data_IF_945514780010
#
_entry.id   IF_945514780010
#
_cell.length_a   1.000
_cell.length_b   1.000
_cell.length_c   1.000
_cell.angle_alpha   90.00
_cell.angle_beta   90.00
_cell.angle_gamma   90.00
#
_symmetry.space_group_name_H-M   'P 1'
#
loop_
_entity.id
_entity.type
_entity.pdbx_description
1 polymer ?
#
# COMPACT_ATOMS: atom_id res chain seq x y z
N UNK A 1 3.19 -17.41 -10.07
CA UNK A 1 4.36 -18.83 -10.00
C UNK A 1 5.07 -18.55 -10.91
N UNK A 2 5.90 -18.58 -10.84
CA UNK A 2 6.47 -19.19 -12.48
C UNK A 2 6.38 -19.94 -13.17
N UNK A 3 5.56 -20.05 -14.81
CA UNK A 3 5.31 -20.69 -15.17
C UNK A 3 6.85 -21.21 -16.26
N UNK A 4 6.83 -22.21 -16.24
CA UNK A 4 7.39 -23.44 -17.60
C UNK A 4 7.72 -22.18 -18.34
N UNK A 5 8.72 -22.14 -19.28
CA UNK A 5 9.52 -21.46 -19.96
C UNK A 5 8.59 -22.11 -21.83
N UNK A 6 8.01 -22.93 -22.19
CA UNK A 6 7.48 -23.72 -22.88
C UNK A 6 5.59 -22.57 -22.77
N UNK A 7 5.30 -22.28 -22.01
CA UNK A 7 3.76 -21.80 -21.61
C UNK A 7 4.46 -20.20 -21.80
N UNK A 8 5.47 -19.89 -21.02
CA UNK A 8 5.64 -18.85 -21.01
C UNK A 8 5.32 -17.67 -22.21
N UNK A 9 6.17 -18.41 -23.56
CA UNK A 9 5.87 -17.42 -24.81
C UNK A 9 4.60 -17.84 -25.23
N UNK A 10 3.62 -18.37 -24.58
CA UNK A 10 2.23 -18.87 -25.08
C UNK A 10 0.77 -18.04 -24.40
N UNK A 11 1.43 -17.40 -23.19
CA UNK A 11 0.86 -16.65 -22.49
C UNK A 11 0.93 -15.24 -22.94
N UNK A 12 1.67 -14.55 -24.11
CA UNK A 12 1.77 -13.30 -24.30
C UNK A 12 1.04 -13.12 -25.57
N UNK A 13 0.93 -14.36 -26.49
CA UNK A 13 -0.37 -14.75 -27.65
C UNK A 13 -1.52 -14.53 -27.01
N UNK A 14 -1.80 -15.00 -26.01
CA UNK A 14 -3.02 -15.34 -25.36
C UNK A 14 -3.94 -13.56 -24.61
N UNK A 15 -2.69 -13.27 -23.99
CA UNK A 15 -2.99 -12.03 -22.93
C UNK A 15 -3.13 -10.64 -23.81
N UNK A 16 -2.03 -10.87 -24.73
CA UNK A 16 -1.35 -9.27 -25.90
C UNK A 16 0.14 -9.09 -24.89
N UNK A 17 0.88 -8.54 -26.43
CA UNK A 17 1.94 -7.93 -25.82
C UNK A 17 1.95 -6.52 -25.23
N UNK A 18 2.01 -6.17 -23.83
CA UNK A 18 2.22 -5.08 -23.02
C UNK A 18 3.63 -4.69 -22.53
N UNK A 19 3.86 -3.55 -22.99
CA UNK A 19 5.23 -2.90 -22.65
C UNK A 19 5.48 -2.03 -20.86
N UNK A 20 6.21 -1.85 -20.41
CA UNK A 20 5.85 -0.66 -19.12
C UNK A 20 5.97 0.56 -19.29
N UNK A 21 5.48 1.40 -18.93
CA UNK A 21 5.20 2.81 -18.96
C UNK A 21 6.36 3.45 -18.33
N UNK A 22 7.17 4.45 -18.82
CA UNK A 22 8.48 4.84 -19.03
C UNK A 22 7.83 6.26 -18.06
N UNK A 23 7.00 6.99 -17.83
CA UNK A 23 6.56 8.28 -16.97
C UNK A 23 5.13 8.28 -16.48
N UNK A 24 5.04 9.27 -15.16
CA UNK A 24 4.24 9.06 -14.44
C UNK A 24 3.52 10.35 -15.25
N UNK A 25 2.53 10.27 -16.47
CA UNK A 25 2.25 11.20 -16.81
C UNK A 25 1.17 11.30 -16.52
N UNK A 26 0.57 12.62 -16.28
CA UNK A 26 -0.45 13.35 -15.90
C UNK A 26 -1.98 13.57 -16.49
N UNK A 27 -2.83 13.27 -16.69
CA UNK A 27 -4.01 12.94 -17.49
C UNK A 27 -4.67 14.47 -17.05
N UNK A 28 -4.58 15.16 -18.09
CA UNK A 28 -5.26 16.67 -18.14
C UNK A 28 -6.89 16.66 -17.84
N UNK A 29 -8.02 16.54 -17.17
CA UNK A 29 -8.98 16.25 -16.90
C UNK A 29 -9.41 17.99 -17.14
N UNK A 30 -9.00 19.00 -17.32
CA UNK A 30 -9.45 20.26 -17.58
C UNK A 30 -8.44 20.98 -17.50
N UNK A 31 -8.56 22.46 -17.40
CA UNK A 31 -7.29 23.12 -18.35
C UNK A 31 -6.81 23.56 -16.72
N UNK A 32 -7.99 23.37 -15.14
CA UNK A 32 -6.87 23.21 -13.99
C UNK A 32 -6.89 22.36 -13.46
N UNK A 33 -7.41 21.11 -13.83
CA UNK A 33 -7.48 19.82 -13.21
C UNK A 33 -7.00 18.80 -13.76
N UNK A 34 -5.71 17.85 -13.08
CA UNK A 34 -4.70 16.82 -13.44
C UNK A 34 -5.07 15.54 -13.15
N UNK A 35 -5.16 14.49 -13.76
CA UNK A 35 -5.32 13.74 -12.72
C UNK A 35 -4.41 12.29 -13.21
N UNK A 36 -3.72 11.42 -11.81
CA UNK A 36 -3.09 10.37 -12.07
C UNK A 36 -3.47 9.04 -12.15
N UNK A 37 -2.94 8.43 -13.16
CA UNK A 37 -4.38 7.42 -13.46
C UNK A 37 -3.35 5.92 -12.91
N UNK A 38 -3.85 5.01 -12.09
CA UNK A 38 -3.60 3.85 -11.35
C UNK A 38 -4.17 2.88 -12.25
N UNK A 39 -3.72 1.85 -12.99
CA UNK A 39 -4.51 1.07 -13.88
C UNK A 39 -4.04 -0.35 -13.00
N UNK A 40 -5.64 -1.01 -12.65
CA UNK A 40 -6.02 -2.63 -12.36
C UNK A 40 -4.84 -2.43 -10.86
N UNK A 41 -3.93 -3.39 -10.58
CA UNK A 41 -3.03 -3.77 -9.46
C UNK A 41 -2.52 -2.93 -8.78
N UNK A 42 -2.28 -1.66 -9.90
CA UNK A 42 -1.02 -0.59 -9.58
C UNK A 42 -1.72 -0.06 -8.60
N UNK A 43 -2.67 0.53 -8.09
CA UNK A 43 -3.03 1.13 -7.28
C UNK A 43 -2.75 0.30 -5.57
N UNK A 44 -2.18 -0.96 -5.53
CA UNK A 44 -1.22 -1.68 -4.53
C UNK A 44 -0.01 -1.00 -4.08
N UNK A 45 0.49 -0.23 -5.04
CA UNK A 45 2.19 0.24 -5.01
C UNK A 45 1.61 1.65 -4.39
N UNK A 46 2.01 2.37 -3.44
CA UNK A 46 2.05 3.15 -2.55
C UNK A 46 2.94 4.20 -3.41
N UNK A 47 4.08 4.04 -3.92
CA UNK A 47 4.99 4.40 -4.45
C UNK A 47 4.79 5.24 -6.10
N UNK A 48 3.74 4.43 -6.58
CA UNK A 48 3.24 5.14 -8.11
C UNK A 48 2.33 6.28 -8.09
N UNK A 49 1.47 6.06 -6.58
CA UNK A 49 0.46 7.10 -6.33
C UNK A 49 0.93 8.44 -6.19
N UNK A 50 2.49 8.14 -4.91
CA UNK A 50 3.27 9.18 -4.76
C UNK A 50 3.37 10.03 -5.66
N UNK A 51 4.22 8.82 -6.48
CA UNK A 51 4.86 9.86 -7.47
C UNK A 51 3.87 11.05 -8.08
N UNK A 52 2.65 10.35 -9.14
CA UNK A 52 1.73 11.03 -9.65
C UNK A 52 1.38 12.50 -8.71
N UNK A 53 1.13 12.11 -7.26
CA UNK A 53 0.68 13.70 -6.38
C UNK A 53 2.19 14.13 -6.31
N UNK A 54 3.09 13.61 -6.56
CA UNK A 54 4.64 14.56 -6.63
C UNK A 54 4.36 15.82 -8.03
N UNK A 55 4.24 14.69 -8.94
CA UNK A 55 3.94 15.60 -10.43
C UNK A 55 2.94 16.28 -10.36
N UNK A 56 2.25 16.35 -9.67
CA UNK A 56 1.24 17.40 -9.50
C UNK A 56 -0.43 17.00 -9.86
N UNK A 57 -0.83 15.58 -9.68
CA UNK A 57 -1.88 14.89 -9.83
C UNK A 57 -3.08 15.75 -8.60
N UNK A 58 -4.24 16.30 -8.98
CA UNK A 58 -4.79 17.23 -8.06
C UNK A 58 -6.23 15.40 -7.89
N UNK A 59 -6.44 14.68 -8.37
CA UNK A 59 -7.46 13.31 -8.44
C UNK A 59 -6.19 12.13 -8.74
N UNK A 60 -6.50 10.81 -8.13
CA UNK A 60 -6.14 9.76 -8.66
C UNK A 60 -7.07 9.01 -9.39
N UNK A 61 -7.44 8.15 -10.33
CA UNK A 61 -8.14 7.42 -11.26
C UNK A 61 -7.49 6.46 -11.30
N UNK A 62 -8.52 5.18 -10.68
CA UNK A 62 -8.29 3.94 -10.73
C UNK A 62 -8.77 3.38 -12.07
N UNK A 63 -8.61 2.43 -12.48
CA UNK A 63 -9.39 1.95 -13.63
C UNK A 63 -8.60 0.41 -13.70
N UNK A 64 -9.66 -0.54 -13.61
CA UNK A 64 -9.56 -1.84 -13.14
C UNK A 64 -10.47 -2.81 -14.00
N UNK A 65 -10.23 -4.26 -13.92
CA UNK A 65 -10.97 -5.21 -14.30
C UNK A 65 -11.00 -5.97 -13.43
N UNK A 66 -11.88 -6.20 -13.08
CA UNK A 66 -11.64 -7.29 -11.54
C UNK A 66 -12.56 -8.27 -11.59
N UNK A 67 -12.79 -8.64 -12.93
CA UNK A 67 -13.64 -10.08 -12.92
C UNK A 67 -13.33 -11.20 -12.96
N UNK A 68 -11.56 -11.18 -12.39
CA UNK A 68 -10.74 -11.94 -12.79
C UNK A 68 -10.72 -13.17 -11.42
N UNK A 69 -11.25 -12.98 -10.86
CA UNK A 69 -11.60 -14.27 -8.93
C UNK A 69 -12.77 -14.27 -9.20
N UNK A 70 -13.90 -13.52 -9.64
CA UNK A 70 -15.08 -13.64 -9.20
C UNK A 70 -15.80 -12.63 -8.16
N UNK A 71 -16.68 -13.26 -7.13
CA UNK A 71 -16.94 -12.57 -5.93
C UNK A 71 -16.86 -13.40 -4.74
N UNK A 72 -15.80 -12.75 -4.66
CA UNK A 72 -14.64 -13.23 -3.59
C UNK A 72 -14.30 -12.08 -2.61
N UNK A 73 -13.91 -11.85 -1.34
CA UNK A 73 -13.69 -10.63 -1.23
C UNK A 73 -12.69 -9.77 -1.21
N UNK A 74 -11.50 -10.12 -1.85
CA UNK A 74 -10.50 -9.66 -2.77
C UNK A 74 -10.68 -8.71 -3.57
N UNK A 75 -12.37 -8.23 -4.49
CA UNK A 75 -12.55 -6.70 -4.75
C UNK A 75 -12.82 -5.88 -3.41
N UNK A 76 -12.93 -6.35 -1.76
CA UNK A 76 -12.91 -5.25 -1.24
C UNK A 76 -11.68 -4.87 -0.43
N UNK A 77 -10.74 -5.85 -0.99
CA UNK A 77 -9.42 -5.58 -0.57
C UNK A 77 -8.87 -4.85 -1.63
N UNK A 78 -8.86 -4.96 -2.35
CA UNK A 78 -8.65 -4.12 -3.69
C UNK A 78 -9.00 -2.81 -3.64
N UNK A 79 -10.35 -2.75 -3.17
CA UNK A 79 -11.07 -1.60 -3.20
C UNK A 79 -10.12 -0.51 -1.97
N UNK A 80 -9.95 -1.52 -0.55
CA UNK A 80 -9.04 -1.63 0.26
C UNK A 80 -7.91 -0.57 0.16
N UNK A 81 -7.11 -0.69 -0.99
CA UNK A 81 -5.85 0.18 -1.53
C UNK A 81 -6.20 0.96 -2.06
N UNK A 82 -7.18 1.66 -2.49
CA UNK A 82 -7.64 2.37 -2.92
C UNK A 82 -7.95 3.80 -2.17
N UNK A 83 -8.68 3.29 -1.33
CA UNK A 83 -8.58 3.81 -0.06
C UNK A 83 -7.57 4.48 0.88
N UNK A 84 -6.34 3.69 0.74
CA UNK A 84 -5.21 3.64 1.73
C UNK A 84 -4.39 4.90 0.56
N UNK A 85 -4.47 4.89 -0.44
CA UNK A 85 -3.97 5.88 -1.76
C UNK A 85 -4.70 7.35 -1.35
N UNK A 86 -5.42 7.41 -1.34
CA UNK A 86 -6.25 8.66 -1.06
C UNK A 86 -6.10 8.64 0.37
N UNK A 87 -5.84 8.51 1.37
CA UNK A 87 -5.23 8.87 2.38
C UNK A 87 -4.06 9.28 2.94
N UNK A 88 -2.92 8.23 2.10
CA UNK A 88 -1.58 8.39 2.26
C UNK A 88 -1.02 10.09 1.32
N UNK A 89 -2.18 10.16 -0.03
CA UNK A 89 -1.56 11.57 -0.58
C UNK A 89 -2.52 12.70 -0.70
N UNK A 90 -3.57 12.53 0.31
CA UNK A 90 -4.77 13.42 0.16
C UNK A 90 -5.72 13.96 -0.90
N UNK A 91 -5.74 12.61 -1.81
CA UNK A 91 -6.24 13.44 -3.00
C UNK A 91 -7.57 12.44 -2.98
N UNK A 92 -8.43 12.89 -3.75
CA UNK A 92 -9.80 12.03 -4.16
C UNK A 92 -9.49 11.01 -4.89
N UNK A 93 -10.04 10.05 -4.75
CA UNK A 93 -9.56 8.81 -5.87
C UNK A 93 -11.20 8.33 -6.28
N UNK A 94 -11.22 8.55 -7.62
CA UNK A 94 -12.43 7.85 -8.59
C UNK A 94 -12.04 6.46 -8.98
N UNK A 95 -12.51 5.27 -8.43
CA UNK A 95 -12.40 3.96 -8.85
C UNK A 95 -13.62 3.59 -9.87
N UNK A 96 -13.31 3.03 -10.83
CA UNK A 96 -14.31 3.02 -11.85
C UNK A 96 -14.13 1.31 -12.37
N UNK A 97 -14.66 0.37 -12.05
CA UNK A 97 -14.20 -1.34 -12.39
C UNK A 97 -15.26 -1.58 -13.44
N UNK A 98 -15.29 -2.57 -13.55
CA UNK A 98 -16.02 -3.21 -14.84
C UNK A 98 -17.24 -4.27 -14.07
N UNK A 99 -16.71 -4.88 -13.07
CA UNK A 99 -18.19 -5.89 -12.23
C UNK A 99 -17.17 -5.45 -10.75
N UNK A 100 -16.32 -4.93 -10.21
CA UNK A 100 -15.78 -4.65 -9.16
C UNK A 100 -16.71 -3.71 -8.19
N UNK A 101 -16.45 -3.54 -7.11
CA UNK A 101 -16.67 -2.24 -6.58
C UNK A 101 -16.43 -0.64 -7.10
N UNK A 102 -16.99 -0.13 -8.17
CA UNK A 102 -16.86 1.26 -8.36
C UNK A 102 -17.08 2.43 -7.25
N UNK A 103 -16.05 2.88 -6.86
CA UNK A 103 -16.52 3.97 -5.73
C UNK A 103 -16.15 5.12 -5.92
N UNK A 104 -16.58 6.56 -5.52
CA UNK A 104 -15.61 7.52 -5.06
C UNK A 104 -15.59 7.75 -3.52
N UNK A 105 -14.32 7.93 -3.72
CA UNK A 105 -13.46 8.22 -2.40
C UNK A 105 -12.96 9.71 -1.98
N UNK A 106 -13.04 10.34 -0.76
CA UNK A 106 -12.49 11.57 -0.45
C UNK A 106 -10.76 11.69 -0.07
N UNK A 107 -10.42 12.74 0.30
CA UNK A 107 -9.06 12.83 0.71
C UNK A 107 -8.48 12.43 1.97
N UNK A 108 -9.87 11.65 2.81
CA UNK A 108 -9.82 11.42 4.31
C UNK A 108 -10.09 10.20 4.16
N UNK A 109 -10.17 9.03 2.79
CA UNK A 109 -10.31 7.73 2.35
C UNK A 109 -11.79 7.37 2.77
N UNK A 110 -12.66 8.36 3.01
CA UNK A 110 -14.42 7.81 2.72
C UNK A 110 -14.43 7.65 1.85
N UNK A 111 -15.15 6.57 1.85
CA UNK A 111 -15.84 5.78 0.02
C UNK A 111 -17.50 6.80 0.57
N UNK A 112 -17.44 7.82 -0.28
CA UNK A 112 -18.88 8.20 -0.25
C UNK A 112 -20.13 7.88 -1.03
N UNK A 113 -19.48 7.32 -1.98
CA UNK A 113 -20.73 6.37 -2.76
C UNK A 113 -19.42 4.90 -3.53
N UNK A 114 -20.42 3.88 -3.56
CA UNK A 114 -19.77 2.55 -3.57
C UNK A 114 -21.11 1.48 -4.12
N UNK A 115 -20.52 1.63 -5.45
CA UNK A 115 -21.92 0.25 -5.93
C UNK A 115 -21.91 -0.76 -5.59
N UNK A 116 -22.34 -1.85 -5.73
CA UNK A 116 -22.53 -2.74 -5.77
C UNK A 116 -21.93 -4.01 -6.70
N UNK A 117 -21.33 -4.81 -6.78
CA UNK A 117 -20.24 -5.17 -7.53
C UNK A 117 -21.32 -6.34 -8.31
N UNK A 118 -20.94 -6.98 -9.60
CA UNK A 118 -21.17 -7.68 -10.74
C UNK A 118 -22.76 -7.51 -10.70
N UNK A 119 -23.14 -5.44 -10.73
CA UNK A 119 -24.61 -5.64 -11.40
C UNK A 119 -24.00 -3.88 -12.03
N UNK A 120 -24.45 -3.90 -13.32
CA UNK A 120 -24.58 -3.06 -14.58
C UNK A 120 -25.23 -1.45 -13.69
N UNK A 121 -24.88 -0.92 -13.49
CA UNK A 121 -24.97 0.67 -13.21
C UNK A 121 -24.20 1.58 -14.05
N UNK A 122 -24.63 2.96 -13.83
CA UNK A 122 -23.77 4.28 -14.07
C UNK A 122 -23.84 5.19 -12.91
N UNK A 123 -22.67 5.91 -12.34
CA UNK A 123 -22.94 7.03 -11.29
C UNK A 123 -21.90 8.20 -12.07
N UNK A 124 -22.18 9.40 -11.45
CA UNK A 124 -22.05 10.66 -12.07
C UNK A 124 -21.69 11.40 -10.75
N UNK A 125 -20.25 11.45 -10.67
CA UNK A 125 -19.73 12.22 -9.48
C UNK A 125 -18.98 13.87 -9.82
N UNK A 126 -19.71 15.04 -8.93
CA UNK A 126 -18.81 15.61 -8.95
C UNK A 126 -17.51 15.74 -7.80
N UNK A 127 -15.93 15.76 -8.98
CA UNK A 127 -14.92 15.73 -8.38
C UNK A 127 -14.34 17.19 -7.99
N UNK A 128 -13.96 17.74 -6.55
CA UNK A 128 -12.96 18.65 -6.35
C UNK A 128 -12.09 18.48 -6.49
N UNK A 129 -11.00 19.15 -6.89
CA UNK A 129 -9.77 19.17 -6.81
C UNK A 129 -9.45 19.33 -4.92
N UNK A 130 -8.25 18.61 -4.85
CA UNK A 130 -8.02 18.51 -3.30
C UNK A 130 -7.01 19.96 -2.80
N UNK A 131 -7.47 20.56 -2.11
CA UNK A 131 -6.82 21.76 -1.41
C UNK A 131 -5.59 21.31 -0.59
N UNK A 132 -5.54 20.43 0.39
CA UNK A 132 -4.68 19.49 1.09
C UNK A 132 -3.18 19.88 0.27
N UNK A 133 -2.44 20.28 0.95
CA UNK A 133 -0.71 20.48 1.25
C UNK A 133 0.04 18.74 0.79
N UNK A 134 0.63 18.36 0.28
CA UNK A 134 1.05 17.72 -0.09
C UNK A 134 1.64 16.86 1.43
N UNK A 135 0.89 15.54 1.62
CA UNK A 135 1.59 14.87 2.66
C UNK A 135 2.77 14.60 3.23
N UNK A 136 3.14 14.37 4.20
CA UNK A 136 4.72 13.84 4.73
C UNK A 136 4.88 12.32 3.84
N UNK A 137 3.49 11.80 3.65
CA UNK A 137 4.00 11.05 2.76
C UNK A 137 4.56 10.94 1.58
N UNK A 138 3.53 11.52 1.13
CA UNK A 138 4.01 12.26 -0.74
C UNK A 138 5.39 12.43 -0.24
N UNK A 139 5.50 13.78 0.57
CA UNK A 139 7.43 14.26 0.72
C UNK A 139 8.62 13.48 0.70
N UNK A 140 8.45 12.90 1.95
CA UNK A 140 9.38 11.37 2.49
C UNK A 140 9.40 10.26 1.92
N UNK A 141 8.30 10.07 1.63
CA UNK A 141 7.85 8.26 1.31
C UNK A 141 7.90 7.55 2.58
N UNK A 142 8.59 6.31 2.72
CA UNK A 142 8.19 5.18 3.68
C UNK A 142 9.51 5.52 5.08
N UNK A 143 10.11 6.81 4.75
CA UNK A 143 10.85 7.08 5.34
C UNK A 143 10.87 7.43 7.03
N UNK A 144 9.27 7.29 7.50
CA UNK A 144 9.36 7.04 8.85
C UNK A 144 8.45 5.51 9.07
N UNK A 145 8.61 4.92 8.48
CA UNK A 145 8.36 3.22 8.27
C UNK A 145 9.93 2.48 8.53
N UNK A 146 10.67 2.69 7.94
CA UNK A 146 12.36 2.72 7.74
C UNK A 146 12.75 3.08 9.42
N UNK A 147 12.71 4.09 9.94
CA UNK A 147 12.86 4.65 10.78
C UNK A 147 12.48 3.98 12.45
N UNK A 148 11.19 3.42 12.31
CA UNK A 148 10.10 2.42 13.50
C UNK A 148 10.94 1.10 13.18
N UNK A 149 11.43 0.68 11.68
CA UNK A 149 11.84 -0.55 11.70
C UNK A 149 13.38 -0.95 11.81
N UNK A 150 14.05 0.19 11.92
CA UNK A 150 15.32 0.18 12.98
C UNK A 150 15.26 -0.04 14.16
N UNK A 151 14.47 1.13 15.02
CA UNK A 151 14.37 1.34 16.23
C UNK A 151 13.78 -0.34 16.67
N UNK A 152 13.06 -0.90 16.35
CA UNK A 152 12.28 -2.26 16.74
C UNK A 152 12.99 -2.73 16.28
N UNK A 153 13.90 -2.90 15.26
CA UNK A 153 15.55 -4.02 15.17
C UNK A 153 16.58 -3.85 16.29
N UNK A 154 16.51 -2.84 16.47
CA UNK A 154 17.87 -2.37 17.53
C UNK A 154 17.07 -2.79 19.01
N UNK A 155 16.17 -2.67 19.39
CA UNK A 155 15.11 -2.94 21.29
C UNK A 155 15.21 -4.54 21.06
N UNK A 156 15.21 -4.95 19.43
CA UNK A 156 14.91 -6.61 20.02
C UNK A 156 16.55 -6.97 19.91
N UNK A 157 17.47 -6.70 19.56
CA UNK A 157 19.15 -7.00 19.28
C UNK A 157 19.22 -6.95 20.79
N UNK A 158 19.08 -5.50 21.38
CA UNK A 158 18.89 -5.53 22.77
C UNK A 158 18.36 -6.11 24.09
N UNK A 159 17.45 -6.24 23.58
CA UNK A 159 16.65 -7.48 24.89
C UNK A 159 17.78 -8.67 24.61
N UNK A 160 17.33 -9.17 23.69
CA UNK A 160 18.25 -10.69 23.14
C UNK A 160 19.73 -10.71 24.13
N UNK A 161 20.63 -9.54 24.11
CA UNK A 161 21.51 -9.07 24.66
C UNK A 161 21.97 -8.89 26.41
N UNK A 162 20.32 -8.62 27.20
CA UNK A 162 19.98 -9.00 28.07
C UNK A 162 19.92 -10.15 28.83
N UNK A 163 19.42 -10.89 28.04
CA UNK A 163 18.98 -12.38 28.19
C UNK A 163 20.23 -13.07 28.31
N UNK A 164 21.07 -13.15 27.47
CA UNK A 164 22.81 -13.91 27.48
C UNK A 164 23.66 -13.28 28.69
N UNK A 165 23.51 -11.66 29.01
CA UNK A 165 24.36 -11.05 30.17
C UNK A 165 23.87 -12.09 31.70
N UNK A 166 22.38 -11.64 31.46
CA UNK A 166 21.92 -12.19 33.08
C UNK A 166 21.93 -13.79 33.33
N UNK A 167 21.90 -14.70 32.11
CA UNK A 167 22.17 -16.23 32.19
C UNK A 167 23.60 -16.48 32.79
N UNK A 168 24.56 -15.39 32.27
CA UNK A 168 25.76 -15.51 32.86
C UNK A 168 26.10 -15.29 34.10
N UNK A 169 25.34 -14.76 34.80
CA UNK A 169 25.71 -13.67 36.15
C UNK A 169 24.52 -14.96 36.86
N UNK A 170 23.81 -15.22 36.77
CA UNK A 170 23.18 -16.40 37.78
C UNK A 170 23.76 -17.69 37.98
N UNK A 171 25.12 -18.06 36.64
CA UNK A 171 25.75 -19.50 37.46
C UNK A 171 26.79 -19.56 38.05
N UNK A 172 27.42 -18.34 38.22
CA UNK A 172 28.22 -18.03 39.57
C UNK A 172 28.42 -17.45 41.14
N UNK A 173 27.06 -17.95 41.41
CA UNK A 173 26.85 -17.66 42.79
C UNK A 173 26.64 -19.01 43.58
N UNK A 174 27.53 -19.86 43.27
CA UNK A 174 28.48 -20.63 44.04
C UNK A 174 28.07 -20.84 45.85
N UNK A 175 27.07 -20.90 46.63
CA UNK A 175 27.00 -20.98 48.02
C UNK A 175 28.31 -20.94 48.65
N UNK A 176 29.40 -20.43 48.99
CA UNK A 176 30.74 -20.82 49.35
C UNK A 176 30.34 -21.13 51.23
N UNK A 177 30.12 -21.98 51.19
CA UNK A 177 30.38 -23.54 52.38
C UNK A 177 30.90 -22.84 53.20
N UNK A 178 30.68 -21.93 54.57
CA UNK A 178 31.18 -21.75 55.86
C UNK A 178 31.56 -23.27 56.66
N UNK A 179 32.78 -23.27 56.39
CA UNK A 179 33.54 -24.52 56.87
C UNK A 179 32.88 -23.88 58.91
N UNK A 180 32.31 -24.44 59.43
CA UNK A 180 32.26 -24.09 60.70
C UNK A 180 32.98 -24.72 61.78
N UNK A 181 34.28 -24.29 61.92
CA UNK A 181 35.34 -24.72 62.90
C UNK A 181 34.50 -24.38 64.08
N UNK A 182 34.28 -24.91 65.09
CA UNK A 182 34.18 -24.55 66.44
C UNK A 182 34.88 -25.88 67.23
N UNK A 183 35.20 -25.48 68.32
CA UNK A 183 36.25 -25.87 69.27
C UNK A 183 35.90 -27.48 69.72
#
# INVERSE_FOLDING_TARGET
VPLPDALAQVVPTLVGNFETGANYNLFPLSDEIKGGVMICFESHFPSLTREYVRNGADVLIEMTNDGYLGKTPVLRQHLANAVFRAVETSRPVVRVTNVGISAYINERGEVLDGMESYTQDARVWTISKSHARQTFYVRFGDWFAWLCSIVSLALLFWSFRKLKTTALTEEWKLPIYKRNTKK
#
